data_IF_754087720605
#
_entry.id   IF_754087720605
#
_cell.length_a   1.000
_cell.length_b   1.000
_cell.length_c   1.000
_cell.angle_alpha   90.00
_cell.angle_beta   90.00
_cell.angle_gamma   90.00
#
_symmetry.space_group_name_H-M   'P 1'
#
loop_
_entity.id
_entity.type
_entity.pdbx_description
1 polymer ?
#
# COMPACT_ATOMS: atom_id res chain seq x y z
N UNK A 1 5.34 5.53 3.58
CA UNK A 1 4.90 6.73 2.54
C UNK A 1 4.65 8.60 2.74
N UNK A 2 3.19 8.70 3.12
CA UNK A 2 3.14 9.82 3.10
C UNK A 2 3.56 10.85 4.17
N UNK A 3 4.09 10.37 4.96
CA UNK A 3 4.92 11.33 5.94
C UNK A 3 6.36 11.36 5.15
N UNK A 4 6.78 10.45 4.75
CA UNK A 4 8.16 10.70 3.89
C UNK A 4 8.25 11.84 2.65
N UNK A 5 7.00 11.26 1.70
CA UNK A 5 6.67 12.36 0.84
C UNK A 5 7.11 13.90 1.25
N UNK A 6 5.81 14.25 2.82
CA UNK A 6 5.60 15.23 2.98
C UNK A 6 6.91 15.86 3.47
N UNK A 7 7.67 15.14 4.20
CA UNK A 7 8.94 15.73 4.62
C UNK A 7 10.08 15.84 3.52
N UNK A 8 9.92 14.94 2.40
CA UNK A 8 10.62 15.75 0.65
C UNK A 8 9.51 17.25 0.41
N UNK A 9 8.97 17.27 0.45
CA UNK A 9 8.15 18.10 -0.16
C UNK A 9 8.62 19.40 1.01
N UNK A 10 8.39 19.61 2.00
CA UNK A 10 8.64 20.41 2.91
C UNK A 10 10.30 20.99 2.72
N UNK A 11 11.37 20.11 2.54
CA UNK A 11 12.74 20.08 2.43
C UNK A 11 12.77 20.98 1.20
N UNK A 12 11.99 20.34 -0.03
CA UNK A 12 12.55 21.16 -1.06
C UNK A 12 11.53 21.94 -1.95
N UNK A 13 10.40 22.37 -1.33
CA UNK A 13 9.14 23.34 -1.58
C UNK A 13 9.83 24.05 -2.64
N UNK A 14 10.89 24.62 -2.37
CA UNK A 14 10.87 26.19 -3.19
C UNK A 14 11.62 25.55 -4.48
N UNK A 15 12.46 25.00 -4.08
CA UNK A 15 13.36 24.14 -5.66
C UNK A 15 12.13 23.51 -6.36
N UNK A 16 11.62 22.81 -5.62
CA UNK A 16 10.39 21.83 -6.74
C UNK A 16 9.10 22.55 -7.28
N UNK A 17 8.95 24.11 -6.66
CA UNK A 17 7.96 24.61 -6.87
C UNK A 17 8.17 25.51 -8.32
N UNK A 18 9.86 26.43 -7.97
CA UNK A 18 10.51 26.70 -8.90
C UNK A 18 10.96 26.24 -10.46
N UNK A 19 11.01 24.93 -10.06
CA UNK A 19 11.46 24.11 -11.38
C UNK A 19 10.68 23.12 -12.18
N UNK A 20 9.70 22.40 -11.42
CA UNK A 20 9.05 21.86 -11.77
C UNK A 20 7.20 22.01 -11.75
N UNK A 21 6.98 23.34 -11.72
CA UNK A 21 5.56 23.59 -11.50
C UNK A 21 4.14 22.67 -11.80
N UNK A 22 4.37 22.28 -13.65
CA UNK A 22 3.24 21.62 -13.46
C UNK A 22 2.93 20.35 -13.34
N UNK A 23 3.89 19.52 -12.59
CA UNK A 23 4.36 18.34 -12.41
C UNK A 23 3.95 18.12 -11.02
N UNK A 24 4.10 19.42 -10.14
CA UNK A 24 4.07 19.79 -8.79
C UNK A 24 2.68 19.47 -8.00
N UNK A 25 1.76 19.98 -9.31
CA UNK A 25 0.31 19.71 -9.14
C UNK A 25 -0.02 18.33 -8.83
N UNK A 26 -0.22 17.66 -9.80
CA UNK A 26 -0.35 16.25 -9.47
C UNK A 26 0.59 15.37 -8.24
N UNK A 27 1.54 16.02 -7.78
CA UNK A 27 2.39 15.12 -6.66
C UNK A 27 1.32 15.68 -5.32
N UNK A 28 0.70 17.10 -5.13
CA UNK A 28 -0.12 17.42 -3.92
C UNK A 28 -1.21 16.86 -3.87
N UNK A 29 -1.66 16.74 -5.35
CA UNK A 29 -2.93 15.72 -5.38
C UNK A 29 -2.97 14.49 -5.11
N UNK A 30 -1.65 13.76 -5.36
CA UNK A 30 -2.21 12.56 -4.78
C UNK A 30 -1.55 12.17 -3.72
N UNK A 31 -0.80 13.01 -3.09
CA UNK A 31 -0.73 13.85 -1.57
C UNK A 31 -1.86 13.58 -0.99
N UNK A 32 -2.73 14.45 -1.24
CA UNK A 32 -3.77 15.03 -0.50
C UNK A 32 -4.83 13.70 -0.44
N UNK A 33 -5.35 12.92 -1.84
CA UNK A 33 -5.51 12.00 -1.61
C UNK A 33 -5.26 10.61 -0.76
N UNK A 34 -4.06 10.40 -0.85
CA UNK A 34 -3.31 9.65 0.23
C UNK A 34 -3.61 10.00 1.55
N UNK A 35 -3.69 11.48 1.87
CA UNK A 35 -3.83 11.81 3.15
C UNK A 35 -4.96 11.86 3.48
N UNK A 36 -6.43 11.43 3.17
CA UNK A 36 -7.54 11.70 2.67
C UNK A 36 -8.06 10.48 3.21
N UNK A 37 -7.15 9.86 2.54
CA UNK A 37 -7.41 8.13 2.92
C UNK A 37 -7.03 7.85 4.17
N UNK A 38 -5.65 8.08 4.63
CA UNK A 38 -5.49 7.68 5.83
C UNK A 38 -5.89 8.31 7.27
N UNK A 39 -6.78 9.60 6.87
CA UNK A 39 -7.50 10.48 7.76
C UNK A 39 -9.08 9.31 8.06
N UNK A 40 -9.52 9.30 6.86
CA UNK A 40 -10.93 8.57 6.96
C UNK A 40 -10.38 7.29 7.50
N UNK A 41 -9.58 6.63 7.30
CA UNK A 41 -9.46 4.99 7.92
C UNK A 41 -8.82 5.57 9.29
N UNK A 42 -8.01 6.54 9.83
CA UNK A 42 -7.92 6.94 11.11
C UNK A 42 -9.26 7.47 12.02
N UNK A 43 -10.10 7.52 11.06
CA UNK A 43 -11.93 7.90 11.94
C UNK A 43 -12.51 7.34 12.14
N UNK A 44 -12.42 6.02 11.37
CA UNK A 44 -13.04 4.60 11.22
C UNK A 44 -12.61 3.94 12.20
N UNK A 45 -11.43 4.11 12.96
CA UNK A 45 -10.25 3.58 13.43
C UNK A 45 -11.17 4.06 14.72
N UNK A 46 -11.24 5.38 14.82
CA UNK A 46 -11.29 5.90 16.68
C UNK A 46 -12.72 6.24 16.86
N UNK A 47 -13.88 6.26 15.76
CA UNK A 47 -14.81 6.58 15.53
C UNK A 47 -15.95 5.40 16.15
N UNK A 48 -16.60 5.15 16.87
CA UNK A 48 -17.98 3.95 17.13
C UNK A 48 -19.03 4.47 16.10
N UNK A 49 -19.22 5.76 16.14
CA UNK A 49 -20.25 6.75 15.78
C UNK A 49 -20.25 6.69 14.53
N UNK A 50 -18.86 7.34 13.50
CA UNK A 50 -19.18 7.35 12.32
C UNK A 50 -18.87 5.80 11.58
N UNK A 51 -18.67 4.83 12.10
CA UNK A 51 -18.60 3.76 11.49
C UNK A 51 -19.90 3.24 11.52
N UNK A 52 -20.62 3.68 12.38
CA UNK A 52 -22.18 2.96 12.57
C UNK A 52 -23.06 3.68 11.85
N UNK A 53 -22.81 4.96 11.81
CA UNK A 53 -23.37 6.25 10.90
C UNK A 53 -23.05 5.56 8.95
N UNK A 54 -21.73 5.45 8.87
CA UNK A 54 -21.56 4.83 7.46
C UNK A 54 -22.02 3.34 6.95
N UNK A 55 -21.74 2.38 7.88
CA UNK A 55 -22.58 1.74 8.20
C UNK A 55 -23.48 1.28 7.69
N UNK A 56 -24.59 2.07 8.47
CA UNK A 56 -26.55 1.93 8.46
C UNK A 56 -26.93 2.98 6.95
N UNK A 57 -25.93 4.37 6.91
CA UNK A 57 -26.30 5.11 5.22
C UNK A 57 -25.95 4.19 4.34
N UNK A 58 -24.27 4.19 4.01
CA UNK A 58 -24.15 2.90 2.83
C UNK A 58 -24.56 1.92 2.58
N UNK A 59 -25.20 0.77 3.78
CA UNK A 59 -26.04 -0.22 3.21
C UNK A 59 -27.63 0.39 2.94
N UNK A 60 -27.84 1.16 3.34
CA UNK A 60 -29.18 2.12 2.56
C UNK A 60 -29.16 2.29 1.30
N UNK A 61 -27.97 3.14 1.00
CA UNK A 61 -27.56 3.38 -0.67
C UNK A 61 -27.52 2.10 -1.46
N UNK A 62 -27.03 1.27 -0.88
CA UNK A 62 -27.31 -0.42 -1.28
C UNK A 62 -27.90 -0.87 -1.89
N UNK A 63 -28.87 -0.84 -0.38
CA UNK A 63 -30.30 -1.37 -1.21
C UNK A 63 -31.00 -0.72 -2.00
N UNK A 64 -31.30 1.10 -2.08
CA UNK A 64 -31.85 1.14 -2.61
C UNK A 64 -31.41 1.26 -4.09
N UNK A 65 -29.85 0.64 -4.61
CA UNK A 65 -29.55 0.48 -5.41
C UNK A 65 -29.64 -1.00 -5.79
N UNK A 66 -30.40 -2.27 -5.04
CA UNK A 66 -30.13 -3.01 -5.50
C UNK A 66 -29.38 -4.53 -5.46
N UNK A 67 -28.12 -3.49 -4.94
CA UNK A 67 -26.39 -4.19 -4.96
C UNK A 67 -26.42 -5.32 -3.78
N UNK A 68 -27.18 -4.86 -2.91
CA UNK A 68 -27.31 -5.82 -1.44
C UNK A 68 -28.71 -6.03 -1.61
N UNK A 69 -28.82 -8.06 -1.39
CA UNK A 69 -30.04 -8.83 -1.36
C UNK A 69 -30.18 -8.77 -0.23
N UNK A 70 -29.22 -8.92 0.92
CA UNK A 70 -29.64 -9.56 2.50
C UNK A 70 -29.43 -8.06 3.39
N UNK A 71 -29.99 -7.14 3.37
CA UNK A 71 -29.46 -5.97 4.27
C UNK A 71 -28.53 -6.81 5.59
N UNK A 72 -29.64 -7.34 6.09
CA UNK A 72 -29.57 -7.46 7.85
C UNK A 72 -27.99 -8.66 7.75
N UNK A 73 -28.03 -8.98 6.71
CA UNK A 73 -27.35 -10.52 6.79
C UNK A 73 -25.83 -9.52 7.03
N UNK A 74 -25.53 -8.30 5.91
CA UNK A 74 -24.72 -7.48 5.38
C UNK A 74 -24.64 -6.28 6.45
N UNK A 75 -25.36 -6.05 7.53
CA UNK A 75 -25.29 -4.90 8.83
C UNK A 75 -23.95 -6.04 9.73
N UNK A 76 -24.78 -7.40 10.14
CA UNK A 76 -24.43 -8.43 11.17
C UNK A 76 -23.03 -8.26 10.54
N UNK A 77 -22.26 -8.81 9.34
CA UNK A 77 -21.50 -9.42 9.25
C UNK A 77 -20.31 -7.91 9.32
N UNK A 78 -20.64 -6.84 8.61
CA UNK A 78 -19.90 -5.74 8.75
C UNK A 78 -19.73 -5.00 10.05
N UNK A 79 -20.42 -5.35 11.15
CA UNK A 79 -20.18 -5.10 12.66
C UNK A 79 -19.26 -5.59 12.81
N UNK A 80 -19.22 -7.42 12.54
CA UNK A 80 -18.05 -8.00 13.00
C UNK A 80 -16.90 -7.95 13.18
N UNK A 81 -16.88 -7.52 11.62
CA UNK A 81 -15.27 -7.73 10.88
C UNK A 81 -14.97 -5.94 11.82
N UNK A 82 -15.70 -4.62 11.80
CA UNK A 82 -15.55 -3.72 12.26
C UNK A 82 -15.06 -3.49 14.10
N UNK A 83 -16.13 -4.44 14.62
CA UNK A 83 -15.89 -4.98 16.08
C UNK A 83 -14.27 -5.53 16.07
N UNK A 84 -13.53 -6.76 15.34
CA UNK A 84 -12.89 -7.11 15.10
C UNK A 84 -11.43 -5.90 15.36
N UNK A 85 -11.54 -5.75 13.83
CA UNK A 85 -10.97 -3.98 13.52
C UNK A 85 -10.42 -3.24 14.95
N UNK A 86 -11.73 -2.94 15.66
CA UNK A 86 -11.30 -1.81 16.12
C UNK A 86 -10.86 -2.33 17.90
N UNK A 87 -11.05 -3.52 17.95
CA UNK A 87 -10.31 -4.99 19.32
C UNK A 87 -8.74 -4.71 18.27
N UNK A 88 -8.66 -4.85 17.13
CA UNK A 88 -6.96 -5.08 16.70
C UNK A 88 -6.41 -3.73 17.18
N UNK A 89 -6.61 -2.76 17.02
CA UNK A 89 -6.16 -1.17 16.77
C UNK A 89 -5.99 -1.22 18.13
N UNK A 90 -6.73 -1.54 19.57
CA UNK A 90 -6.75 -1.20 21.00
C UNK A 90 -5.00 -2.22 21.31
N UNK A 91 -4.98 -3.39 20.61
CA UNK A 91 -4.09 -4.02 20.58
C UNK A 91 -2.79 -3.73 20.04
N UNK A 92 -2.73 -3.31 19.13
CA UNK A 92 -1.56 -2.54 18.18
C UNK A 92 -1.19 -1.36 19.22
N UNK A 93 -2.28 -0.61 19.42
CA UNK A 93 -1.98 0.46 20.56
C UNK A 93 -1.12 0.11 22.05
N UNK A 94 -1.22 -0.79 22.50
CA UNK A 94 -0.02 -1.47 23.64
C UNK A 94 1.10 -2.14 22.81
N UNK A 95 1.72 -1.92 21.86
CA UNK A 95 2.87 -2.06 21.19
C UNK A 95 3.43 -1.56 20.67
N UNK A 96 3.93 -0.45 21.42
CA UNK A 96 4.18 1.24 21.15
C UNK A 96 5.96 0.94 20.37
N UNK A 97 6.24 0.11 21.20
CA UNK A 97 7.56 -0.52 20.65
C UNK A 97 7.47 -1.53 19.04
N UNK A 98 6.64 -2.25 18.66
CA UNK A 98 6.19 -2.75 17.95
C UNK A 98 6.28 -1.72 16.62
N UNK A 99 5.53 -0.83 17.31
CA UNK A 99 4.94 0.03 15.66
C UNK A 99 6.46 0.98 15.43
N UNK A 100 6.49 1.28 16.67
CA UNK A 100 7.87 2.29 16.37
C UNK A 100 9.02 1.58 15.34
N UNK A 101 9.14 0.08 15.54
CA UNK A 101 9.91 -0.87 15.41
C UNK A 101 9.59 -0.69 13.21
N UNK A 102 8.57 -1.39 13.27
CA UNK A 102 8.09 -1.24 11.94
C UNK A 102 7.89 0.24 11.19
N UNK A 103 7.98 1.39 11.53
CA UNK A 103 7.77 2.32 11.34
C UNK A 103 9.54 2.87 10.90
N UNK A 104 10.11 2.37 11.70
CA UNK A 104 11.34 2.88 11.00
C UNK A 104 12.16 1.69 10.04
N UNK A 105 11.88 0.56 9.92
CA UNK A 105 11.47 -0.46 8.98
C UNK A 105 11.33 0.10 7.50
N UNK A 106 10.31 0.40 7.53
CA UNK A 106 9.46 0.96 6.76
C UNK A 106 10.17 2.18 5.70
N UNK A 107 10.63 3.07 6.84
CA UNK A 107 11.17 4.41 6.67
C UNK A 107 12.89 4.23 5.66
N UNK A 108 13.23 2.89 6.72
CA UNK A 108 14.80 2.56 5.78
C UNK A 108 14.40 1.49 4.49
N UNK A 109 13.41 1.04 4.39
CA UNK A 109 12.94 0.33 3.37
C UNK A 109 12.44 1.30 2.01
N UNK A 110 11.91 2.50 2.31
CA UNK A 110 11.84 3.39 1.32
C UNK A 110 12.88 4.40 1.26
N UNK A 111 13.81 4.81 1.37
CA UNK A 111 15.14 5.25 1.67
C UNK A 111 15.71 4.21 0.69
N UNK A 112 15.90 3.14 0.42
CA UNK A 112 16.71 2.03 -0.18
C UNK A 112 15.73 2.17 -1.26
N UNK A 113 14.47 1.79 -1.56
CA UNK A 113 13.61 1.77 -2.64
C UNK A 113 14.05 3.04 -3.34
N UNK A 114 13.85 4.26 -3.09
CA UNK A 114 13.91 5.61 -3.77
C UNK A 114 15.41 5.59 -3.98
N UNK A 115 16.17 5.33 -3.45
CA UNK A 115 17.62 5.28 -3.94
C UNK A 115 18.01 4.47 -5.05
N UNK A 116 17.07 3.50 -5.75
CA UNK A 116 17.61 3.00 -6.72
C UNK A 116 17.77 3.61 -7.99
N UNK A 117 16.84 4.63 -8.50
CA UNK A 117 16.95 5.28 -8.78
C UNK A 117 18.36 6.07 -9.59
N UNK A 118 19.07 6.71 -8.38
CA UNK A 118 20.25 7.21 -8.56
C UNK A 118 21.41 6.20 -8.73
N UNK A 119 21.03 5.24 -7.53
CA UNK A 119 22.28 4.09 -8.03
C UNK A 119 22.24 3.29 -9.49
N UNK A 120 20.94 3.67 -10.18
CA UNK A 120 21.05 2.85 -11.69
C UNK A 120 21.59 3.99 -12.14
N UNK A 121 21.44 5.38 -12.41
CA UNK A 121 22.30 6.13 -12.86
C UNK A 121 23.81 5.80 -12.68
N UNK A 122 24.51 5.70 -11.73
CA UNK A 122 25.58 5.52 -11.72
C UNK A 122 26.08 4.62 -12.18
N UNK A 123 25.62 3.12 -12.13
CA UNK A 123 25.88 2.01 -12.89
C UNK A 123 25.62 2.17 -14.31
N UNK A 124 24.88 3.06 -14.98
CA UNK A 124 25.03 3.46 -16.39
C UNK A 124 26.09 4.34 -16.52
N UNK A 125 27.07 5.10 -15.87
CA UNK A 125 27.70 5.47 -16.21
C UNK A 125 27.07 7.51 -16.53
N UNK A 126 26.05 7.81 -16.27
CA UNK A 126 25.26 8.84 -15.87
C UNK A 126 25.92 10.13 -15.12
N UNK A 127 26.24 10.77 -15.74
CA UNK A 127 26.72 11.97 -14.59
C UNK A 127 25.55 12.45 -13.46
N UNK A 128 25.71 11.95 -12.27
CA UNK A 128 24.91 12.26 -11.39
C UNK A 128 26.04 13.06 -10.13
N UNK A 129 25.84 14.04 -9.57
CA UNK A 129 26.34 14.57 -8.35
C UNK A 129 25.24 14.24 -7.12
N UNK A 130 26.91 14.06 -5.49
CA UNK A 130 25.73 14.21 -4.67
C UNK A 130 24.69 14.92 -4.42
N UNK A 131 24.82 16.13 -4.79
CA UNK A 131 23.45 17.12 -4.51
C UNK A 131 22.15 17.09 -5.22
N UNK A 132 22.50 16.01 -6.31
CA UNK A 132 21.23 15.81 -6.99
C UNK A 132 20.65 14.28 -6.35
N UNK A 133 21.17 13.84 -5.38
CA UNK A 133 20.66 12.84 -4.62
C UNK A 133 19.11 12.29 -3.69
N UNK A 134 19.39 13.96 -3.15
CA UNK A 134 17.70 13.95 -2.76
C UNK A 134 16.87 14.85 -3.48
N UNK A 135 17.29 15.04 -4.49
CA UNK A 135 15.97 15.69 -5.82
C UNK A 135 15.72 13.93 -6.37
N UNK A 136 16.83 12.79 -6.98
CA UNK A 136 16.10 11.97 -6.96
C UNK A 136 15.30 11.12 -6.72
N UNK A 137 15.94 11.17 -4.86
CA UNK A 137 15.35 10.94 -4.30
C UNK A 137 13.18 11.64 -3.95
N UNK A 138 13.28 12.25 -4.31
CA UNK A 138 12.14 13.26 -4.27
C UNK A 138 11.12 12.62 -5.36
N UNK A 139 12.06 12.62 -5.96
CA UNK A 139 11.42 12.48 -7.94
C UNK A 139 10.55 10.84 -7.66
N UNK A 140 11.69 9.76 -7.13
CA UNK A 140 11.15 8.58 -6.93
C UNK A 140 9.91 8.34 -5.62
N UNK A 141 9.79 8.98 -4.89
CA UNK A 141 8.89 9.11 -3.60
C UNK A 141 7.53 9.69 -4.68
N UNK A 142 7.52 10.87 -5.90
CA UNK A 142 6.71 11.65 -6.43
C UNK A 142 5.22 10.34 -7.43
N UNK A 143 7.28 9.69 -7.74
CA UNK A 143 6.61 8.77 -8.86
C UNK A 143 5.68 7.35 -8.37
N UNK A 144 5.98 7.40 -6.86
CA UNK A 144 5.57 5.69 -6.44
C UNK A 144 4.05 6.95 -5.65
N UNK A 145 3.94 8.08 -5.67
CA UNK A 145 2.29 8.91 -4.55
C UNK A 145 1.51 8.70 -6.10
N UNK A 146 2.30 8.93 -7.01
CA UNK A 146 1.46 9.14 -8.18
C UNK A 146 0.77 7.93 -8.97
N UNK A 147 1.81 6.58 -8.99
CA UNK A 147 1.33 5.46 -8.87
C UNK A 147 0.35 4.49 -8.24
N UNK A 148 0.32 5.06 -6.66
CA UNK A 148 -0.85 4.35 -5.58
C UNK A 148 -2.45 4.85 -6.44
N UNK A 149 -2.37 5.52 -7.25
CA UNK A 149 -4.10 6.36 -7.74
C UNK A 149 -4.08 5.72 -9.25
N UNK A 150 -2.82 4.91 -9.63
CA UNK A 150 -3.33 4.61 -10.83
C UNK A 150 -3.84 2.78 -11.08
N UNK A 151 -5.34 2.59 -11.13
CA UNK A 151 -6.14 1.09 -11.36
C UNK A 151 -5.52 0.63 -12.23
N UNK A 152 -4.46 0.79 -12.55
CA UNK A 152 -3.78 -0.32 -13.83
C UNK A 152 -2.74 -1.82 -13.14
N UNK A 153 -3.56 -3.18 -13.42
CA UNK A 153 -3.19 -4.24 -12.93
C UNK A 153 -1.80 -4.27 -13.97
N UNK A 154 -0.72 -4.76 -13.18
CA UNK A 154 0.26 -4.82 -13.61
C UNK A 154 1.16 -3.89 -13.73
N UNK A 155 0.54 -2.24 -13.58
CA UNK A 155 1.24 -1.24 -13.12
C UNK A 155 2.16 -0.65 -14.46
N UNK A 156 2.82 -1.07 -15.55
CA UNK A 156 4.06 -1.12 -16.09
C UNK A 156 3.82 0.36 -17.28
N UNK A 157 2.53 0.75 -17.67
CA UNK A 157 2.30 1.85 -18.36
C UNK A 157 2.55 3.16 -17.74
N UNK A 158 1.67 2.90 -16.41
CA UNK A 158 1.24 4.46 -16.11
C UNK A 158 2.47 4.82 -15.17
N UNK A 159 3.10 4.06 -14.81
CA UNK A 159 4.16 4.29 -13.88
C UNK A 159 5.76 4.42 -15.02
N UNK A 160 6.11 3.35 -16.05
CA UNK A 160 7.08 4.15 -17.03
C UNK A 160 6.36 5.32 -17.41
N UNK A 161 5.56 6.02 -17.74
CA UNK A 161 5.29 6.84 -18.71
C UNK A 161 5.59 8.47 -17.36
N UNK A 162 5.11 8.06 -15.73
CA UNK A 162 5.37 9.07 -14.92
C UNK A 162 6.62 9.24 -14.60
N UNK A 163 7.85 7.77 -14.22
CA UNK A 163 9.03 7.88 -14.20
C UNK A 163 9.50 8.74 -15.05
N UNK A 164 9.27 8.59 -16.62
CA UNK A 164 10.07 9.11 -17.35
C UNK A 164 9.45 10.49 -17.53
N UNK A 165 8.76 11.17 -17.26
CA UNK A 165 8.09 12.30 -17.05
C UNK A 165 8.53 13.20 -16.31
N UNK A 166 8.88 12.64 -14.71
CA UNK A 166 9.43 13.17 -14.00
C UNK A 166 10.93 13.27 -13.71
N UNK A 167 11.41 12.22 -14.09
CA UNK A 167 13.17 12.27 -14.77
C UNK A 167 13.58 13.02 -15.45
N UNK A 168 12.69 12.98 -16.50
CA UNK A 168 12.68 13.93 -18.22
C UNK A 168 12.94 15.60 -17.53
N UNK A 169 12.67 15.79 -16.17
CA UNK A 169 13.34 17.17 -15.82
C UNK A 169 14.70 17.28 -15.31
N UNK A 170 15.28 16.46 -14.88
CA UNK A 170 16.98 16.47 -14.62
C UNK A 170 17.49 16.32 -15.37
N UNK A 171 16.84 14.42 -16.18
CA UNK A 171 17.50 14.26 -17.13
C UNK A 171 17.23 14.33 -18.88
N UNK A 172 18.16 13.86 -19.86
CA UNK A 172 17.41 13.62 -21.04
C UNK A 172 16.69 12.85 -21.55
N UNK A 173 15.42 12.41 -22.14
CA UNK A 173 14.14 11.43 -22.28
C UNK A 173 15.20 9.91 -22.28
N UNK A 174 16.16 10.04 -23.60
CA UNK A 174 16.75 8.40 -23.61
C UNK A 174 17.77 8.09 -21.95
N UNK A 175 18.44 9.51 -21.21
CA UNK A 175 18.88 8.82 -19.99
C UNK A 175 17.97 8.66 -18.92
N UNK A 176 16.75 9.62 -18.77
CA UNK A 176 15.47 8.61 -17.80
C UNK A 176 15.63 7.54 -18.40
N UNK A 177 14.76 7.11 -19.94
CA UNK A 177 14.56 5.87 -20.06
C UNK A 177 15.67 4.91 -19.79
N UNK A 178 16.78 5.17 -20.01
CA UNK A 178 17.66 4.09 -19.59
C UNK A 178 17.62 3.74 -17.92
N UNK A 179 17.72 4.93 -17.05
CA UNK A 179 17.56 5.08 -15.79
C UNK A 179 16.59 3.96 -15.04
N UNK A 180 15.27 4.17 -15.97
CA UNK A 180 14.45 3.39 -15.93
C UNK A 180 14.32 1.96 -15.76
N UNK A 181 15.04 1.82 -16.93
CA UNK A 181 14.65 0.21 -17.15
C UNK A 181 15.79 -0.43 -16.55
N UNK A 182 16.53 -0.08 -16.11
CA UNK A 182 17.45 -0.67 -14.67
C UNK A 182 16.63 -0.69 -13.47
N UNK A 183 15.65 0.33 -13.17
CA UNK A 183 15.61 0.65 -12.02
C UNK A 183 13.65 -0.64 -11.96
N UNK A 184 13.55 -1.01 -13.15
CA UNK A 184 12.40 -1.81 -13.29
C UNK A 184 12.64 -2.90 -12.77
N UNK A 185 14.05 -3.45 -13.85
CA UNK A 185 14.98 -4.74 -13.63
C UNK A 185 14.80 -4.93 -11.65
N UNK A 186 15.89 -4.07 -11.11
CA UNK A 186 15.56 -4.12 -9.85
C UNK A 186 14.37 -3.98 -9.06
N UNK A 187 13.53 -3.15 -9.51
CA UNK A 187 12.23 -3.35 -8.93
C UNK A 187 11.15 -4.48 -8.47
N UNK A 188 11.05 -4.25 -10.21
CA UNK A 188 10.20 -5.41 -10.44
C UNK A 188 10.30 -6.51 -10.97
N UNK A 189 11.14 -6.59 -12.26
CA UNK A 189 11.55 -8.07 -12.58
C UNK A 189 12.15 -8.83 -11.74
N UNK A 190 13.30 -8.18 -11.05
CA UNK A 190 13.67 -9.44 -10.57
C UNK A 190 12.63 -10.57 -9.32
N UNK A 191 12.02 -9.40 -8.45
CA UNK A 191 10.76 -9.58 -7.52
C UNK A 191 10.42 -10.89 -8.37
N UNK A 192 9.89 -10.71 -9.60
CA UNK A 192 8.71 -11.34 -10.19
C UNK A 192 9.57 -13.12 -10.32
N UNK A 193 10.95 -12.78 -11.07
CA UNK A 193 11.83 -13.77 -11.08
C UNK A 193 11.93 -14.87 -9.89
N UNK A 194 12.38 -14.29 -9.08
CA UNK A 194 13.06 -15.01 -7.85
C UNK A 194 11.49 -15.46 -7.03
N UNK A 195 10.41 -14.74 -7.57
CA UNK A 195 9.06 -15.11 -6.52
C UNK A 195 8.28 -16.21 -7.59
N UNK A 196 8.78 -16.27 -8.58
CA UNK A 196 8.53 -17.46 -9.69
C UNK A 196 8.78 -18.48 -9.24
N UNK A 197 10.62 -18.94 -9.01
CA UNK A 197 11.61 -19.79 -8.56
C UNK A 197 11.15 -20.34 -7.98
N UNK A 198 10.83 -19.28 -6.49
CA UNK A 198 10.30 -20.09 -5.11
C UNK A 198 8.57 -20.29 -5.59
N UNK A 199 8.23 -19.96 -6.34
CA UNK A 199 6.22 -20.41 -6.05
C UNK A 199 6.68 -22.30 -7.24
N UNK A 200 7.23 -21.78 -8.05
CA UNK A 200 7.64 -23.38 -8.42
C UNK A 200 7.79 -24.59 -7.89
N UNK A 201 9.14 -24.15 -6.71
CA UNK A 201 10.09 -24.63 -5.90
C UNK A 201 8.66 -25.23 -4.74
N UNK A 202 7.85 -24.26 -4.51
CA UNK A 202 6.79 -24.63 -3.41
C UNK A 202 5.64 -25.57 -4.03
N UNK A 203 5.09 -25.33 -5.52
CA UNK A 203 4.37 -26.51 -5.78
C UNK A 203 5.05 -27.91 -6.05
N UNK A 204 6.47 -27.98 -6.17
CA UNK A 204 7.06 -29.45 -6.02
C UNK A 204 7.23 -30.10 -5.00
N UNK A 205 6.85 -28.97 -3.52
CA UNK A 205 6.88 -29.86 -2.11
C UNK A 205 5.09 -30.44 -2.22
N UNK A 206 5.36 -31.26 -1.42
CA UNK A 206 3.74 -31.92 -0.66
C UNK A 206 3.34 -30.97 0.02
N UNK A 207 1.86 -30.81 0.04
CA UNK A 207 1.43 -29.81 1.06
C UNK A 207 1.63 -30.32 2.36
N UNK A 208 1.94 -29.70 3.41
CA UNK A 208 2.11 -30.17 4.82
C UNK A 208 0.81 -30.45 5.38
N UNK A 209 0.29 -31.66 5.63
CA UNK A 209 -1.06 -31.65 6.35
C UNK A 209 -0.94 -30.43 7.40
N UNK A 210 -1.68 -29.68 7.14
CA UNK A 210 -2.58 -28.80 8.73
C UNK A 210 -2.56 -29.86 9.71
N UNK A 211 -1.67 -30.21 10.67
CA UNK A 211 -2.40 -30.72 11.59
C UNK A 211 -3.79 -29.66 12.51
N UNK A 212 -4.80 -30.07 11.81
CA UNK A 212 -6.25 -29.22 12.17
C UNK A 212 -6.06 -29.92 14.07
N UNK A 213 -5.81 -28.95 14.49
CA UNK A 213 -5.88 -29.59 16.28
C UNK A 213 -7.44 -30.50 16.28
N UNK A 214 -7.13 -31.61 16.96
CA UNK A 214 -8.30 -32.00 17.48
C UNK A 214 -9.16 -31.31 18.16
N UNK A 215 -10.73 -31.21 17.79
CA UNK A 215 -11.48 -30.19 18.72
C UNK A 215 -11.20 -31.12 19.95
N UNK A 216 -11.33 -29.87 21.25
CA UNK A 216 -11.18 -30.47 22.38
C UNK A 216 -12.49 -31.07 22.39
N UNK A 217 -12.69 -31.55 23.96
CA UNK A 217 -13.77 -32.87 23.86
C UNK A 217 -15.29 -31.68 24.13
N UNK A 218 -14.61 -30.44 24.67
CA UNK A 218 -15.76 -29.23 24.99
C UNK A 218 -16.51 -28.87 23.40
N UNK A 219 -15.53 -28.71 22.32
CA UNK A 219 -15.74 -28.24 20.85
C UNK A 219 -16.77 -29.82 20.31
N UNK A 220 -16.33 -30.97 20.46
CA UNK A 220 -16.91 -31.56 20.20
C UNK A 220 -18.82 -31.74 20.53
N UNK A 221 -18.53 -31.68 21.92
CA UNK A 221 -19.90 -31.21 22.20
C UNK A 221 -20.68 -30.24 21.94
N UNK A 222 -20.69 -29.22 21.61
CA UNK A 222 -20.92 -27.83 21.44
C UNK A 222 -21.16 -28.17 19.91
N UNK A 223 -20.77 -28.47 19.39
CA UNK A 223 -20.59 -29.53 17.43
C UNK A 223 -21.56 -30.03 17.44
N UNK A 224 -21.64 -31.07 18.63
CA UNK A 224 -23.37 -31.64 18.35
C UNK A 224 -24.59 -31.24 19.10
N UNK A 225 -24.35 -30.42 19.65
CA UNK A 225 -25.60 -29.52 20.09
C UNK A 225 -26.33 -28.57 19.44
N UNK A 226 -25.23 -28.05 17.99
CA UNK A 226 -25.41 -27.30 17.38
C UNK A 226 -26.29 -27.92 15.92
N UNK A 227 -25.65 -29.30 16.02
CA UNK A 227 -25.91 -30.50 14.44
C UNK A 227 -27.77 -30.46 14.76
N UNK A 228 -27.40 -31.56 16.73
CA UNK A 228 -28.85 -31.84 16.96
C UNK A 228 -30.39 -30.50 16.72
N UNK A 229 -29.84 -29.54 17.05
CA UNK A 229 -30.44 -28.01 16.75
C UNK A 229 -31.04 -27.68 15.04
N UNK A 230 -30.32 -27.77 14.79
CA UNK A 230 -30.42 -27.63 13.06
C UNK A 230 -31.61 -28.94 12.11
N UNK A 231 -31.63 -30.08 13.02
CA UNK A 231 -32.53 -31.46 12.52
C UNK A 231 -34.35 -31.19 13.22
N UNK A 232 -34.46 -30.00 13.70
CA UNK A 232 -35.66 -29.67 14.45
C UNK A 232 -35.56 -28.29 13.67
#
# INVERSE_FOLDING_TARGET
MCLFVLLLILLKFGYFYANYSQFFILVIFGFLVGAAIIVFLWVLAVSPKFYTWLSTSGISIGAKLHIIKDKEQALVSLNNQLMQFSHEIVVLKMHKKLIFILGLEDFLRLLIYYSVPFLSAMVLGIPVTPSMYLDMLALSSFVAMINAFLPMPGSSGGTEATFVLMFGTIFTGTQAASIMLVWRFVTFYQVLIVGCIVFLYARTRKDVPLEIPKPSAVDESVIRSLEEEKVL
#
